data_IF_288992649441
#
_entry.id   IF_288992649441
#
_cell.length_a   1.000
_cell.length_b   1.000
_cell.length_c   1.000
_cell.angle_alpha   90.00
_cell.angle_beta   90.00
_cell.angle_gamma   90.00
#
_symmetry.space_group_name_H-M   'P 1'
#
loop_
_entity.id
_entity.type
_entity.pdbx_description
1 polymer ?
#
# COMPACT_ATOMS: atom_id res chain seq x y z
N UNK A 1 -10.95 -26.23 2.77
CA UNK A 1 -10.25 -26.66 3.06
C UNK A 1 -9.54 -26.20 3.72
N UNK A 2 -8.50 -27.10 4.80
CA UNK A 2 -8.29 -26.98 5.74
C UNK A 2 -6.99 -26.32 6.07
N UNK A 3 -6.29 -25.14 5.97
CA UNK A 3 -4.55 -25.03 5.68
C UNK A 3 -4.21 -25.83 6.29
N UNK A 4 -2.80 -26.08 5.83
CA UNK A 4 -2.15 -26.41 6.74
C UNK A 4 -1.23 -26.03 7.89
N UNK A 5 -0.34 -26.45 9.35
CA UNK A 5 -0.17 -26.36 10.06
C UNK A 5 0.89 -25.62 9.87
N UNK A 6 1.95 -25.52 8.70
CA UNK A 6 3.23 -25.46 7.87
C UNK A 6 2.63 -23.79 6.85
N UNK A 7 1.63 -23.75 6.59
CA UNK A 7 1.28 -22.69 6.27
C UNK A 7 0.83 -21.74 6.53
N UNK A 8 0.19 -22.01 8.16
CA UNK A 8 -0.33 -21.22 9.15
C UNK A 8 1.04 -20.45 9.98
N UNK A 9 1.85 -21.41 9.53
CA UNK A 9 3.34 -21.05 10.34
C UNK A 9 3.87 -20.16 9.86
N UNK A 10 3.91 -19.85 7.75
CA UNK A 10 4.75 -19.41 7.20
C UNK A 10 3.71 -18.08 7.18
N UNK A 11 2.45 -17.75 7.42
CA UNK A 11 1.28 -16.66 7.24
C UNK A 11 1.94 -15.41 8.57
N UNK A 12 2.00 -16.63 9.95
CA UNK A 12 2.37 -15.96 10.59
C UNK A 12 3.97 -15.10 10.94
N UNK A 13 4.55 -15.86 10.14
CA UNK A 13 6.52 -15.62 10.23
C UNK A 13 6.41 -14.23 9.42
N UNK A 14 5.72 -14.66 8.21
CA UNK A 14 5.14 -13.17 7.22
C UNK A 14 5.54 -11.87 7.65
N UNK A 15 3.69 -12.42 8.54
CA UNK A 15 2.83 -11.33 9.49
C UNK A 15 3.98 -10.52 10.12
N UNK A 16 5.15 -11.53 11.28
CA UNK A 16 5.72 -10.70 12.01
C UNK A 16 6.80 -9.87 11.42
N UNK A 17 7.58 -10.33 9.75
CA UNK A 17 8.70 -9.75 9.24
C UNK A 17 7.92 -8.57 8.86
N UNK A 18 6.34 -8.26 8.54
CA UNK A 18 6.06 -6.78 7.72
C UNK A 18 6.10 -6.27 9.49
N UNK A 19 5.26 -6.58 10.19
CA UNK A 19 4.79 -5.64 11.31
C UNK A 19 5.91 -5.12 11.67
N UNK A 20 7.32 -5.81 11.93
CA UNK A 20 8.66 -5.74 12.68
C UNK A 20 8.99 -3.90 11.80
N UNK A 21 8.91 -3.81 10.53
CA UNK A 21 9.53 -2.98 9.63
C UNK A 21 8.62 -1.77 9.88
N UNK A 22 7.36 -1.72 10.58
CA UNK A 22 6.58 -0.76 10.94
C UNK A 22 6.53 -0.57 12.55
N UNK A 23 7.76 -0.59 12.62
CA UNK A 23 8.25 -0.42 14.48
C UNK A 23 7.60 -1.57 15.13
N UNK A 24 6.44 -2.49 15.14
CA UNK A 24 5.96 -3.58 16.31
C UNK A 24 6.82 -4.28 16.61
N UNK A 25 6.72 -4.74 17.80
CA UNK A 25 7.16 -6.29 17.97
C UNK A 25 6.21 -7.24 18.44
N UNK A 26 6.88 -8.49 17.92
CA UNK A 26 6.15 -9.30 18.09
C UNK A 26 6.36 -10.96 18.43
N UNK A 27 5.65 -11.16 19.72
CA UNK A 27 5.99 -12.80 19.98
C UNK A 27 4.95 -13.64 19.94
N UNK A 28 5.44 -15.33 20.03
CA UNK A 28 4.57 -16.20 19.56
C UNK A 28 3.81 -16.37 21.16
N UNK A 29 2.35 -16.58 20.85
CA UNK A 29 1.67 -16.85 22.47
C UNK A 29 1.73 -18.85 22.48
N UNK A 30 1.46 -19.27 23.58
CA UNK A 30 0.93 -20.33 24.31
C UNK A 30 0.10 -21.13 22.94
N UNK A 31 -0.83 -19.92 22.87
CA UNK A 31 -1.59 -20.40 21.91
C UNK A 31 -1.27 -20.79 20.57
N UNK A 32 0.01 -20.65 20.13
CA UNK A 32 0.19 -20.38 18.39
C UNK A 32 -0.24 -18.75 18.02
N UNK A 33 -0.76 -17.87 18.44
CA UNK A 33 -0.89 -16.82 17.97
C UNK A 33 0.38 -15.89 18.32
N UNK A 34 0.22 -14.74 17.00
CA UNK A 34 1.37 -13.98 17.25
C UNK A 34 0.48 -12.43 17.80
N UNK A 35 1.38 -12.42 19.41
CA UNK A 35 1.40 -10.89 19.81
C UNK A 35 1.87 -9.71 19.53
N UNK A 36 1.40 -8.91 19.25
CA UNK A 36 1.96 -7.20 18.69
C UNK A 36 2.04 -6.98 19.98
N UNK A 37 2.69 -5.88 20.11
CA UNK A 37 3.45 -4.74 21.05
C UNK A 37 3.75 -3.67 20.71
N UNK A 38 3.37 -2.35 20.79
CA UNK A 38 3.90 -0.89 20.78
C UNK A 38 4.48 -0.62 22.20
N UNK A 39 5.83 -0.20 21.80
CA UNK A 39 6.62 0.10 23.05
C UNK A 39 6.62 -0.76 24.11
N UNK A 40 6.87 -2.12 23.74
CA UNK A 40 6.65 -3.43 24.54
C UNK A 40 5.41 -3.33 25.04
N UNK A 41 4.20 -2.43 25.46
CA UNK A 41 3.21 -2.82 25.80
C UNK A 41 2.11 -3.45 24.95
N UNK A 42 1.32 -4.71 25.47
CA UNK A 42 0.49 -5.53 24.49
C UNK A 42 -0.53 -4.85 23.86
N UNK A 43 -0.68 -4.74 22.68
CA UNK A 43 -1.66 -4.37 21.71
C UNK A 43 -2.30 -4.94 21.04
N UNK A 44 -2.44 -5.88 20.57
CA UNK A 44 -3.42 -6.94 20.27
C UNK A 44 -2.84 -8.49 19.44
N UNK A 45 -3.64 -9.15 19.22
CA UNK A 45 -3.30 -10.85 19.24
C UNK A 45 -3.99 -11.28 17.95
N UNK A 46 -2.74 -11.64 16.32
CA UNK A 46 -2.93 -12.20 15.35
C UNK A 46 -3.59 -13.64 15.20
N UNK A 47 -4.61 -14.15 15.17
CA UNK A 47 -4.55 -15.65 14.93
C UNK A 47 -4.17 -16.18 13.50
N UNK A 48 -3.85 -17.76 13.61
CA UNK A 48 -3.86 -18.52 12.47
C UNK A 48 -4.79 -17.61 11.13
N UNK A 49 -5.92 -17.55 11.19
CA UNK A 49 -6.65 -17.14 10.34
C UNK A 49 -6.56 -15.92 9.54
N UNK A 50 -5.92 -14.91 10.27
CA UNK A 50 -5.83 -13.76 9.95
C UNK A 50 -6.86 -12.89 10.85
N UNK A 51 -7.36 -13.18 11.69
CA UNK A 51 -8.75 -12.44 12.40
C UNK A 51 -7.53 -11.77 13.59
N UNK A 52 -8.01 -10.89 14.36
CA UNK A 52 -7.40 -9.77 15.40
C UNK A 52 -7.69 -10.06 16.81
N UNK A 53 -7.58 -10.21 17.49
CA UNK A 53 -8.34 -9.81 19.17
C UNK A 53 -7.47 -9.02 19.76
N UNK A 54 -7.94 -7.83 20.73
CA UNK A 54 -7.94 -7.35 21.48
C UNK A 54 -8.60 -6.81 22.53
N UNK A 55 -7.46 -6.09 23.81
CA UNK A 55 -8.62 -5.67 24.62
C UNK A 55 -8.62 -4.20 24.76
N UNK A 56 -10.12 -3.81 25.11
CA UNK A 56 -10.09 -2.06 25.20
C UNK A 56 -9.38 -1.27 25.88
N UNK A 57 -8.84 -2.21 27.03
CA UNK A 57 -7.82 -1.10 28.03
C UNK A 57 -6.33 -1.11 27.30
N UNK A 58 -5.73 -2.59 26.17
CA UNK A 58 -4.86 -2.02 25.05
C UNK A 58 -4.88 -1.15 24.41
N UNK A 59 -6.16 -0.42 24.28
CA UNK A 59 -6.65 0.80 22.69
C UNK A 59 -6.89 1.85 23.19
N UNK A 60 -6.64 2.53 24.20
CA UNK A 60 -7.48 3.39 25.23
C UNK A 60 -6.98 4.98 24.79
N UNK A 61 -6.26 5.20 24.23
CA UNK A 61 -5.69 5.97 23.62
C UNK A 61 -5.66 6.43 22.18
N UNK A 62 -6.04 7.56 21.18
CA UNK A 62 -5.95 7.99 19.68
C UNK A 62 -4.92 7.07 18.87
N UNK A 63 -3.81 7.39 19.31
CA UNK A 63 -2.25 6.79 18.81
C UNK A 63 -2.25 5.06 18.83
N UNK A 64 -2.94 4.34 19.90
CA UNK A 64 -2.90 2.85 20.11
C UNK A 64 -4.25 2.23 19.14
N UNK A 65 -5.29 3.17 19.14
CA UNK A 65 -5.90 2.97 18.29
C UNK A 65 -5.59 3.27 16.55
N UNK A 66 -4.89 4.25 16.31
CA UNK A 66 -4.44 4.09 14.80
C UNK A 66 -3.61 3.05 14.61
N UNK A 67 -2.27 2.64 15.79
CA UNK A 67 -1.60 1.86 15.83
C UNK A 67 -2.18 0.37 15.25
N UNK A 68 -3.37 0.23 16.15
CA UNK A 68 -4.20 -1.42 16.22
C UNK A 68 -4.85 -1.43 14.81
N UNK A 69 -4.93 -0.18 14.07
CA UNK A 69 -5.76 -0.16 12.84
C UNK A 69 -4.61 -0.07 11.59
N UNK A 70 -3.62 0.34 11.99
CA UNK A 70 -2.14 -0.25 10.62
C UNK A 70 -1.84 -1.79 10.85
N UNK A 71 -2.44 -2.32 11.74
CA UNK A 71 -1.42 -3.31 12.54
C UNK A 71 -2.85 -4.60 11.57
N UNK A 72 -4.34 -4.00 11.57
CA UNK A 72 -5.26 -4.45 10.90
C UNK A 72 -5.02 -4.24 9.17
N UNK A 73 -4.48 -3.21 8.45
CA UNK A 73 -4.56 -3.45 7.58
C UNK A 73 -3.18 -4.02 6.91
N UNK A 74 -1.99 -4.16 7.39
CA UNK A 74 -0.69 -5.12 7.71
C UNK A 74 -0.87 -6.74 7.62
N UNK A 75 -2.18 -7.14 8.20
CA UNK A 75 -2.78 -8.41 8.62
C UNK A 75 -3.62 -8.87 7.68
N UNK A 76 -4.41 -7.67 7.03
CA UNK A 76 -5.43 -8.14 6.23
C UNK A 76 -4.65 -8.72 4.69
N UNK A 77 -3.67 -7.31 4.51
CA UNK A 77 -2.99 -7.40 2.88
C UNK A 77 -1.39 -8.91 2.79
N UNK A 78 -1.59 -8.94 3.92
CA UNK A 78 -0.32 -9.85 4.35
C UNK A 78 -1.62 -11.47 4.14
N UNK A 79 -2.23 -11.25 4.91
CA UNK A 79 -3.25 -12.73 4.89
C UNK A 79 -3.95 -12.83 2.79
N UNK A 80 -4.06 -11.98 2.10
CA UNK A 80 -4.63 -11.59 0.73
C UNK A 80 -3.04 -12.66 0.09
N UNK A 81 -2.20 -11.79 0.22
CA UNK A 81 -1.28 -12.29 -0.74
C UNK A 81 -0.72 -13.61 -0.65
N UNK A 82 -0.58 -14.15 0.64
CA UNK A 82 -0.26 -15.34 1.86
C UNK A 82 -0.86 -16.65 1.27
N UNK A 83 -2.11 -16.00 0.98
CA UNK A 83 -3.63 -17.11 0.38
C UNK A 83 -3.46 -17.24 -1.51
N UNK A 84 -3.29 -16.17 -1.77
CA UNK A 84 -2.92 -16.20 -3.26
C UNK A 84 -1.41 -16.99 -3.45
N UNK A 85 -0.35 -16.45 -2.89
CA UNK A 85 0.76 -17.57 -3.23
C UNK A 85 0.63 -18.78 -2.73
N UNK A 86 -0.16 -19.19 -2.02
CA UNK A 86 -0.35 -20.69 -1.33
C UNK A 86 -0.87 -21.57 -2.87
N UNK A 87 -2.06 -20.65 -3.76
CA UNK A 87 -2.67 -21.44 -4.60
C UNK A 87 -2.32 -21.06 -5.88
N UNK A 88 -1.39 -20.30 -5.95
CA UNK A 88 -0.77 -20.12 -7.28
C UNK A 88 0.34 -20.88 -7.82
N UNK A 89 -0.19 -21.46 -9.08
CA UNK A 89 0.89 -21.96 -10.13
C UNK A 89 2.33 -21.03 -10.04
N UNK A 90 3.64 -22.19 -9.97
CA UNK A 90 4.85 -21.69 -10.56
C UNK A 90 4.79 -20.76 -12.22
N UNK A 91 5.56 -19.83 -11.87
CA UNK A 91 5.89 -19.01 -13.43
C UNK A 91 6.80 -19.91 -14.12
N UNK A 92 6.25 -19.83 -15.00
CA UNK A 92 7.10 -21.11 -16.33
C UNK A 92 7.32 -19.83 -17.51
N UNK A 93 8.80 -19.71 -17.39
CA UNK A 93 10.07 -18.72 -17.97
C UNK A 93 10.93 -19.03 -18.28
N UNK A 94 12.02 -18.98 -19.89
CA UNK A 94 12.95 -19.62 -19.56
C UNK A 94 13.83 -18.59 -19.04
N UNK A 95 14.97 -19.20 -18.93
CA UNK A 95 16.10 -18.58 -17.90
C UNK A 95 16.00 -18.16 -16.30
N UNK A 96 14.50 -17.85 -15.81
CA UNK A 96 14.02 -17.26 -15.01
C UNK A 96 14.30 -18.44 -13.81
N UNK A 97 14.80 -17.91 -12.66
CA UNK A 97 14.81 -19.06 -11.82
C UNK A 97 13.45 -19.84 -11.07
N UNK A 98 13.50 -20.32 -10.75
CA UNK A 98 12.58 -21.56 -10.19
C UNK A 98 11.72 -20.83 -8.90
N UNK A 99 10.65 -20.41 -8.94
CA UNK A 99 10.12 -20.46 -7.18
C UNK A 99 9.15 -18.88 -7.42
N UNK A 100 9.70 -18.21 -8.10
CA UNK A 100 7.84 -17.33 -8.53
C UNK A 100 6.71 -17.66 -9.02
N UNK A 101 5.58 -17.61 -7.98
CA UNK A 101 4.15 -17.78 -8.70
C UNK A 101 3.45 -17.14 -9.11
N UNK A 102 2.60 -17.17 -10.03
CA UNK A 102 1.79 -15.97 -10.43
C UNK A 102 0.56 -16.04 -9.95
N UNK A 103 0.41 -14.90 -9.45
CA UNK A 103 -0.69 -14.09 -8.80
C UNK A 103 -1.65 -13.52 -9.73
N UNK A 104 -1.14 -12.59 -10.56
CA UNK A 104 -2.02 -12.28 -11.60
C UNK A 104 -1.12 -12.29 -13.05
N UNK A 105 -1.83 -12.29 -13.85
CA UNK A 105 -1.45 -12.73 -15.30
C UNK A 105 -2.72 -12.04 -16.68
N UNK A 106 -2.47 -10.64 -17.03
CA UNK A 106 -3.08 -10.07 -18.10
C UNK A 106 -2.31 -9.22 -18.76
N UNK A 107 -2.88 -9.43 -20.27
CA UNK A 107 -2.77 -8.37 -21.34
C UNK A 107 -0.84 -8.57 -21.58
N UNK A 108 -0.44 -9.60 -21.34
CA UNK A 108 0.94 -9.22 -21.51
C UNK A 108 1.63 -8.94 -20.44
N UNK A 109 1.22 -8.62 -19.23
CA UNK A 109 2.13 -8.48 -18.08
C UNK A 109 1.61 -9.58 -16.99
N UNK A 110 2.45 -9.97 -16.23
CA UNK A 110 2.49 -10.72 -14.96
C UNK A 110 2.75 -9.95 -13.57
N UNK A 111 2.08 -10.17 -12.79
CA UNK A 111 2.53 -10.41 -11.14
C UNK A 111 2.82 -11.41 -10.77
N UNK A 112 3.89 -11.46 -10.16
CA UNK A 112 4.56 -12.64 -9.68
C UNK A 112 5.10 -12.43 -7.92
N UNK A 113 5.18 -13.62 -6.84
CA UNK A 113 5.31 -13.17 -5.98
C UNK A 113 6.70 -14.23 -5.59
N UNK A 114 7.74 -14.10 -4.77
CA UNK A 114 8.28 -15.42 -4.40
C UNK A 114 8.89 -15.06 -2.76
N UNK A 115 8.87 -16.04 -2.30
CA UNK A 115 9.33 -16.09 -1.07
C UNK A 115 10.53 -16.32 -0.73
N UNK A 116 10.90 -15.21 0.42
CA UNK A 116 12.00 -14.86 0.78
C UNK A 116 12.75 -15.10 2.27
N UNK A 117 13.73 -14.98 2.83
CA UNK A 117 13.86 -15.12 4.45
C UNK A 117 13.32 -13.52 5.13
N UNK A 118 13.29 -12.36 4.00
CA UNK A 118 13.16 -11.69 4.47
C UNK A 118 11.70 -10.92 3.95
N UNK A 119 10.29 -12.13 3.84
CA UNK A 119 9.48 -11.72 3.20
C UNK A 119 9.19 -11.87 2.00
N UNK A 120 8.05 -11.52 1.59
CA UNK A 120 7.45 -12.07 0.12
C UNK A 120 8.23 -10.93 -0.69
N UNK A 121 9.15 -10.82 -2.03
CA UNK A 121 9.02 -9.89 -2.95
C UNK A 121 8.08 -10.41 -3.76
N UNK A 122 7.69 -8.88 -4.48
CA UNK A 122 6.71 -9.10 -5.75
C UNK A 122 7.44 -8.29 -7.09
N UNK A 123 7.12 -8.54 -8.20
CA UNK A 123 7.68 -8.00 -9.28
C UNK A 123 6.16 -7.96 -10.08
N UNK A 124 6.69 -7.26 -11.34
CA UNK A 124 5.66 -7.01 -12.21
C UNK A 124 6.66 -6.90 -13.46
N UNK A 125 6.54 -8.42 -14.80
CA UNK A 125 7.18 -8.32 -15.43
C UNK A 125 6.34 -8.31 -17.31
N UNK A 126 6.91 -7.63 -18.21
CA UNK A 126 6.38 -8.11 -19.26
C UNK A 126 6.85 -9.35 -19.69
N UNK A 127 5.27 -10.28 -20.64
CA UNK A 127 5.81 -11.19 -20.87
C UNK A 127 6.45 -10.84 -22.74
N UNK A 128 7.32 -11.77 -23.20
CA UNK A 128 8.56 -11.98 -24.27
C UNK A 128 8.43 -13.41 -25.08
N UNK A 129 8.31 -13.08 -26.06
CA UNK A 129 8.61 -14.30 -26.74
C UNK A 129 7.89 -15.25 -27.22
N UNK A 130 6.53 -14.85 -26.91
CA UNK A 130 5.74 -16.05 -27.28
C UNK A 130 5.14 -15.95 -25.92
N UNK A 131 5.35 -15.26 -25.13
CA UNK A 131 4.77 -16.20 -23.82
C UNK A 131 6.10 -17.18 -22.80
N UNK A 132 7.04 -17.17 -23.51
CA UNK A 132 8.16 -18.21 -22.84
C UNK A 132 9.07 -17.07 -21.81
N UNK A 133 9.37 -16.14 -22.65
CA UNK A 133 10.44 -15.60 -21.72
C UNK A 133 9.80 -14.11 -21.17
N UNK A 134 10.48 -13.26 -19.73
CA UNK A 134 9.82 -12.10 -19.45
C UNK A 134 10.70 -11.02 -19.26
N UNK A 135 10.32 -9.63 -19.59
CA UNK A 135 11.61 -8.60 -19.19
C UNK A 135 10.94 -7.31 -18.73
N UNK A 136 11.48 -6.09 -18.92
CA UNK A 136 11.23 -5.11 -17.87
C UNK A 136 10.26 -5.45 -16.27
N UNK A 137 10.79 -5.89 -15.96
CA UNK A 137 11.39 -5.96 -14.31
C UNK A 137 10.63 -4.94 -13.48
N UNK A 138 9.95 -4.78 -12.89
CA UNK A 138 9.37 -3.65 -11.71
C UNK A 138 9.45 -4.62 -10.71
N UNK A 139 10.46 -4.54 -9.29
CA UNK A 139 10.48 -5.04 -8.25
C UNK A 139 10.04 -4.23 -6.89
N UNK A 140 9.22 -4.94 -6.51
CA UNK A 140 8.50 -4.40 -5.07
C UNK A 140 8.69 -5.45 -4.38
N UNK A 141 9.80 -4.65 -2.99
CA UNK A 141 10.13 -5.52 -1.96
C UNK A 141 9.18 -5.15 -0.80
N UNK A 142 8.57 -6.12 -0.95
CA UNK A 142 7.61 -6.13 0.62
C UNK A 142 6.40 -4.86 0.65
N UNK A 143 6.15 -4.37 -0.61
CA UNK A 143 5.58 -3.46 -1.11
C UNK A 143 4.02 -3.57 -1.76
N UNK A 144 3.43 -5.01 -1.58
CA UNK A 144 2.31 -5.22 -2.08
C UNK A 144 1.65 -4.40 -2.76
N UNK A 145 0.48 -3.70 -2.34
CA UNK A 145 -0.02 -2.56 -2.95
C UNK A 145 0.48 -2.15 -4.08
N UNK A 146 2.24 -1.40 -4.27
CA UNK A 146 2.21 -0.64 -5.79
C UNK A 146 2.46 -1.93 -6.41
N UNK A 147 2.82 -3.11 -6.05
CA UNK A 147 3.07 -4.18 -7.35
C UNK A 147 1.25 -4.51 -7.85
N UNK A 148 0.56 -4.54 -6.97
CA UNK A 148 -0.83 -4.50 -7.67
C UNK A 148 -1.38 -2.95 -8.41
N UNK A 149 -0.77 -2.08 -7.80
CA UNK A 149 -1.06 -0.65 -8.71
C UNK A 149 -0.25 -0.79 -10.12
N UNK A 150 0.67 -1.20 -10.08
CA UNK A 150 1.97 -0.99 -11.42
C UNK A 150 1.19 -2.17 -12.27
N UNK A 151 1.04 -3.37 -11.91
CA UNK A 151 0.65 -4.42 -12.63
C UNK A 151 -0.83 -3.84 -13.13
N UNK A 152 -1.47 -3.22 -12.48
CA UNK A 152 -2.95 -2.96 -13.28
C UNK A 152 -2.95 -1.90 -14.32
N UNK A 153 -1.72 -0.57 -14.13
CA UNK A 153 -1.22 0.28 -14.97
C UNK A 153 -0.93 -0.69 -15.95
N UNK A 154 0.37 -1.06 -16.03
CA UNK A 154 0.87 -2.16 -17.14
C UNK A 154 0.38 -2.91 -17.93
N UNK A 155 -0.56 -3.74 -17.88
CA UNK A 155 -1.71 -4.68 -17.78
C UNK A 155 -2.61 -3.78 -18.83
N UNK A 156 -2.93 -2.71 -18.50
CA UNK A 156 -4.11 -1.84 -19.15
C UNK A 156 -5.39 -1.53 -18.49
N UNK A 157 -5.28 -2.64 -17.31
CA UNK A 157 -5.99 -2.70 -16.85
C UNK A 157 -6.70 -1.28 -16.02
N UNK A 158 -5.92 -0.17 -15.63
CA UNK A 158 -5.98 1.14 -15.28
C UNK A 158 -5.45 1.91 -16.69
N UNK A 159 -6.38 2.92 -17.05
CA UNK A 159 -5.92 3.56 -17.94
C UNK A 159 -4.89 5.16 -17.19
N UNK A 160 -3.17 5.56 -17.93
CA UNK A 160 -2.85 5.90 -17.38
C UNK A 160 -3.19 7.67 -16.64
N UNK A 161 -3.54 7.72 -18.07
CA UNK A 161 -3.50 9.41 -18.35
C UNK A 161 -4.66 9.37 -17.22
N UNK A 162 -5.73 8.58 -16.53
CA UNK A 162 -6.77 9.07 -15.93
C UNK A 162 -6.05 8.78 -14.39
N UNK A 163 -5.23 8.71 -13.79
CA UNK A 163 -4.04 8.45 -12.88
C UNK A 163 -3.08 10.21 -12.27
N UNK A 164 -3.53 10.52 -11.42
CA UNK A 164 -2.61 12.34 -11.37
C UNK A 164 -1.51 11.13 -9.90
N UNK A 165 -0.13 12.00 -10.12
CA UNK A 165 0.23 12.04 -8.81
C UNK A 165 -0.02 12.63 -7.94
N UNK A 166 0.85 12.27 -6.72
CA UNK A 166 0.18 13.13 -5.76
C UNK A 166 0.60 14.70 -5.53
N UNK A 167 1.82 14.97 -6.95
CA UNK A 167 2.18 16.52 -6.70
C UNK A 167 0.83 16.96 -7.57
N UNK A 168 0.84 16.52 -8.50
CA UNK A 168 -0.53 17.13 -9.12
C UNK A 168 -1.69 16.76 -8.78
N UNK A 169 -2.07 16.19 -7.91
CA UNK A 169 -3.46 16.68 -6.71
C UNK A 169 -3.05 17.31 -6.20
N UNK A 170 -2.23 17.70 -5.12
CA UNK A 170 -1.81 19.08 -4.44
C UNK A 170 -1.95 19.93 -4.93
N UNK A 171 -1.17 19.91 -6.69
CA UNK A 171 -1.72 21.31 -7.55
C UNK A 171 -3.03 21.72 -7.52
N UNK A 172 -3.72 20.34 -8.21
CA UNK A 172 -5.14 20.62 -8.42
C UNK A 172 -5.61 21.29 -7.18
N UNK A 173 -5.68 20.33 -6.05
CA UNK A 173 -6.41 20.96 -4.55
C UNK A 173 -6.05 22.59 -4.39
N UNK A 174 -4.66 23.24 -4.46
CA UNK A 174 -4.36 24.43 -4.50
C UNK A 174 -5.55 25.12 -5.29
N UNK A 175 -5.16 24.89 -6.64
CA UNK A 175 -5.81 25.65 -7.69
C UNK A 175 -7.51 26.14 -7.45
N UNK A 176 -8.08 24.81 -6.90
CA UNK A 176 -9.00 24.41 -6.20
C UNK A 176 -9.70 25.63 -5.13
N UNK A 177 -9.10 26.09 -4.03
CA UNK A 177 -9.07 25.87 -2.86
C UNK A 177 -9.23 27.69 -3.16
N UNK A 178 -7.94 28.51 -4.07
CA UNK A 178 -7.79 29.83 -4.66
C UNK A 178 -9.10 30.03 -5.62
N UNK A 179 -9.61 29.20 -6.39
CA UNK A 179 -11.26 29.53 -6.36
C UNK A 179 -12.39 29.73 -5.78
N UNK A 180 -12.54 28.52 -4.97
CA UNK A 180 -13.59 28.65 -4.34
C UNK A 180 -13.66 29.68 -3.02
N UNK A 181 -12.30 30.03 -2.39
CA UNK A 181 -11.98 30.94 -1.60
C UNK A 181 -11.60 32.89 -1.94
N UNK A 182 -10.97 32.51 -2.72
CA UNK A 182 -10.75 33.59 -3.34
C UNK A 182 -11.98 34.36 -3.99
N UNK A 183 -12.04 35.62 -4.44
CA UNK A 183 -12.64 36.49 -5.14
C UNK A 183 -12.81 36.83 -6.33
N UNK A 184 -11.88 35.18 -7.07
CA UNK A 184 -11.32 35.58 -8.47
C UNK A 184 -12.16 35.48 -9.56
N UNK A 185 -13.61 34.59 -9.11
CA UNK A 185 -14.43 34.24 -10.30
C UNK A 185 -15.89 33.51 -9.63
N UNK A 186 -17.04 34.13 -10.25
CA UNK A 186 -18.02 33.90 -9.73
C UNK A 186 -18.29 32.78 -10.01
N UNK A 187 -18.39 31.93 -8.79
CA UNK A 187 -19.27 30.26 -9.22
C UNK A 187 -20.53 30.35 -9.47
N UNK A 188 -21.08 29.65 -9.79
CA UNK A 188 -22.14 28.68 -9.70
C UNK A 188 -22.38 27.77 -8.44
N UNK A 189 -23.39 27.59 -7.66
CA UNK A 189 -23.39 26.52 -6.80
C UNK A 189 -23.21 25.26 -7.14
N UNK A 190 -23.47 25.23 -8.54
CA UNK A 190 -23.58 23.99 -9.27
C UNK A 190 -21.60 23.70 -9.44
N UNK A 191 -21.17 24.50 -9.81
CA UNK A 191 -19.61 24.50 -10.08
C UNK A 191 -18.74 24.32 -8.60
N UNK A 192 -19.67 25.21 -7.51
CA UNK A 192 -18.55 25.11 -6.15
C UNK A 192 -18.70 23.39 -5.95
N UNK A 193 -19.96 23.34 -5.54
CA UNK A 193 -20.28 22.08 -5.19
C UNK A 193 -19.76 20.92 -5.67
N UNK A 194 -19.34 20.80 -7.06
CA UNK A 194 -18.26 20.05 -8.18
C UNK A 194 -17.03 20.21 -7.69
N UNK A 195 -16.48 21.43 -7.03
CA UNK A 195 -14.57 21.78 -6.68
C UNK A 195 -14.87 21.22 -5.52
N UNK A 196 -15.73 21.30 -4.19
CA UNK A 196 -15.05 20.67 -3.19
C UNK A 196 -15.50 19.37 -3.09
N UNK A 197 -16.21 18.51 -4.04
CA UNK A 197 -16.02 17.34 -4.10
C UNK A 197 -14.84 16.86 -4.72
N UNK A 198 -14.56 17.17 -5.37
CA UNK A 198 -12.33 16.99 -5.92
C UNK A 198 -11.89 17.45 -5.09
N UNK A 199 -11.96 18.26 -4.17
CA UNK A 199 -11.40 18.54 -2.97
C UNK A 199 -11.45 17.52 -2.00
N UNK A 200 -12.48 16.89 -1.76
CA UNK A 200 -12.88 16.09 -0.38
C UNK A 200 -12.12 14.85 -1.54
N UNK A 201 -11.93 14.36 -2.68
CA UNK A 201 -11.35 13.38 -3.23
C UNK A 201 -9.88 12.95 -3.18
N UNK A 202 -9.65 14.10 -3.30
CA UNK A 202 -7.68 14.31 -3.21
C UNK A 202 -7.76 14.19 -1.59
N UNK A 203 -8.17 14.88 -0.94
CA UNK A 203 -7.93 14.54 0.49
C UNK A 203 -7.96 13.11 0.73
N UNK A 204 -8.67 12.33 0.53
CA UNK A 204 -9.10 10.99 0.60
C UNK A 204 -7.57 10.16 -0.21
N UNK A 205 -7.09 10.53 -1.28
CA UNK A 205 -5.94 10.18 -2.02
C UNK A 205 -4.65 10.74 -1.11
N UNK A 206 -4.67 11.70 -0.94
CA UNK A 206 -3.63 12.15 -0.58
C UNK A 206 -3.15 12.44 1.22
N UNK A 207 -2.74 11.61 1.86
CA UNK A 207 -2.63 11.67 3.01
C UNK A 207 -1.75 12.30 3.83
N UNK A 208 -0.87 13.23 3.02
CA UNK A 208 0.45 14.32 3.74
C UNK A 208 -0.55 15.10 2.91
N UNK A 209 -1.11 15.52 2.66
CA UNK A 209 -1.65 17.20 1.68
C UNK A 209 -1.35 17.96 2.47
N UNK A 210 -1.35 18.40 3.50
CA UNK A 210 -1.20 19.59 4.30
C UNK A 210 -0.16 19.62 4.29
N UNK A 211 0.93 18.87 4.77
CA UNK A 211 2.40 18.74 4.97
C UNK A 211 3.09 19.54 3.32
N UNK A 212 2.66 18.46 2.03
CA UNK A 212 2.93 18.90 1.00
C UNK A 212 2.53 20.58 0.34
N UNK A 213 1.34 21.26 0.74
CA UNK A 213 1.30 22.26 0.48
C UNK A 213 1.94 23.41 1.53
N UNK A 214 2.11 22.94 2.82
CA UNK A 214 3.38 24.06 3.70
C UNK A 214 4.73 23.95 3.04
N UNK A 215 5.06 22.65 2.18
CA UNK A 215 6.59 22.64 1.87
C UNK A 215 6.60 23.59 0.80
N UNK A 216 5.67 23.39 -0.30
CA UNK A 216 5.23 24.43 -1.38
C UNK A 216 5.14 25.89 -1.00
N UNK A 217 4.47 25.76 -0.39
CA UNK A 217 4.35 27.82 0.38
C UNK A 217 5.89 27.98 0.63
N UNK A 218 6.89 27.37 1.72
CA UNK A 218 7.37 27.76 2.73
C UNK A 218 8.81 27.77 0.86
N UNK A 219 8.73 27.31 0.03
CA UNK A 219 10.04 27.14 -1.10
C UNK A 219 9.54 28.32 -1.88
N UNK A 220 8.26 28.26 -2.20
CA UNK A 220 7.55 29.87 -2.97
C UNK A 220 8.07 31.11 -2.02
N UNK A 221 7.97 30.83 -1.21
CA UNK A 221 8.36 32.39 -0.27
C UNK A 221 10.22 32.54 -0.02
N UNK A 222 10.89 31.40 0.28
CA UNK A 222 12.23 31.25 -0.28
C UNK A 222 12.79 31.92 -1.41
N UNK A 223 12.06 31.72 -2.62
CA UNK A 223 12.53 32.21 -4.26
C UNK A 223 12.36 33.41 -4.28
N UNK A 224 10.92 34.07 -3.63
CA UNK A 224 10.77 35.10 -3.61
C UNK A 224 11.89 36.07 -2.86
N UNK A 225 12.45 35.48 -1.67
CA UNK A 225 13.28 36.35 -0.81
C UNK A 225 14.40 36.55 -1.45
N UNK A 226 15.29 35.51 -2.35
CA UNK A 226 16.13 35.77 -3.32
C UNK A 226 16.11 36.38 -4.60
N UNK A 227 15.02 36.60 -4.88
CA UNK A 227 14.98 37.62 -5.88
C UNK A 227 14.55 38.93 -5.83
N UNK A 228 14.46 39.14 -4.54
CA UNK A 228 14.13 40.46 -3.73
C UNK A 228 15.95 41.12 -3.07
N UNK A 229 16.81 40.58 -3.15
CA UNK A 229 18.01 40.77 -2.76
C UNK A 229 18.99 40.82 -3.80
#
# INVERSE_FOLDING_TARGET
MSISTEEKDRYLRETAIVLAREGFQTGKTDTGKLRVLLDGAPLCEVTENGGITYRNEDINEPERVAAKDMVYEIVRNTAEYMRQMETAPFLKADGLEDGYKVLADFNGTVLAGVQSKHGVHFVTWDWAYGHTGVCHGHYFMENYAGAKQDFAIRSGLIQKEQLFTPEQMTEIYRCCADSVDGDFFELTGEQEKMIRSVQQQIEECVPDLDERIRQQEDALEQIAQEQTM
#
